data_IF_197858370429
#
_entry.id   IF_197858370429
#
_cell.length_a   1.000
_cell.length_b   1.000
_cell.length_c   1.000
_cell.angle_alpha   90.00
_cell.angle_beta   90.00
_cell.angle_gamma   90.00
#
_symmetry.space_group_name_H-M   'P 1'
#
loop_
_entity.id
_entity.type
_entity.pdbx_description
1 polymer ?
#
# COMPACT_ATOMS: atom_id res chain seq x y z
N UNK A 1 17.49 -14.38 -11.85
CA UNK A 1 17.27 -12.76 -10.51
C UNK A 1 16.27 -13.75 -8.85
N UNK A 2 16.99 -13.72 -8.23
CA UNK A 2 15.84 -13.32 -7.18
C UNK A 2 14.67 -12.69 -6.97
N UNK A 3 13.29 -13.15 -6.76
CA UNK A 3 12.27 -13.01 -6.66
C UNK A 3 12.74 -11.57 -5.37
N UNK A 4 12.01 -10.26 -5.49
CA UNK A 4 11.95 -9.13 -3.92
C UNK A 4 10.91 -8.40 -4.15
N UNK A 5 9.76 -8.86 -2.48
CA UNK A 5 9.09 -8.62 -3.16
C UNK A 5 8.81 -7.46 -1.70
N UNK A 6 7.68 -6.67 -1.47
CA UNK A 6 7.93 -5.82 -0.27
C UNK A 6 6.26 -5.25 0.00
N UNK A 7 6.35 -5.47 1.97
CA UNK A 7 4.90 -5.09 1.97
C UNK A 7 5.47 -3.70 2.88
N UNK A 8 4.66 -2.65 2.25
CA UNK A 8 5.18 -0.96 2.26
C UNK A 8 3.96 -0.32 2.94
N UNK A 9 3.66 -0.91 4.00
CA UNK A 9 2.60 0.41 5.03
C UNK A 9 2.94 1.62 5.67
N UNK A 10 2.17 2.58 5.28
CA UNK A 10 2.27 3.75 6.35
C UNK A 10 1.65 3.53 7.77
N UNK A 11 2.61 4.14 8.87
CA UNK A 11 1.71 3.78 9.71
C UNK A 11 1.03 4.85 10.57
N UNK A 12 0.06 5.06 10.23
CA UNK A 12 -0.80 6.06 10.26
C UNK A 12 -2.16 5.26 11.00
N UNK A 13 -2.11 4.01 11.82
CA UNK A 13 -3.12 3.58 12.65
C UNK A 13 -2.36 2.06 12.30
N UNK A 14 -3.12 0.67 13.21
CA UNK A 14 -3.10 -0.64 13.29
C UNK A 14 -3.13 -1.04 11.87
N UNK A 15 -2.58 -2.46 11.71
CA UNK A 15 -2.59 -3.31 10.56
C UNK A 15 -4.36 -3.49 10.28
N UNK A 16 -4.47 -3.17 9.10
CA UNK A 16 -6.15 -3.10 8.79
C UNK A 16 -6.25 -4.98 7.72
N UNK A 17 -7.21 -4.80 7.71
CA UNK A 17 -7.51 -6.23 6.63
C UNK A 17 -6.90 -6.12 5.46
N UNK A 18 -7.32 -5.42 4.82
CA UNK A 18 -7.02 -4.87 3.64
C UNK A 18 -5.36 -5.00 3.48
N UNK A 19 -4.50 -3.95 4.01
CA UNK A 19 -3.03 -3.80 3.95
C UNK A 19 -2.95 -5.75 5.05
N UNK A 20 -3.50 -5.94 5.72
CA UNK A 20 -2.78 -7.53 6.09
C UNK A 20 -2.49 -8.54 4.88
N UNK A 21 -3.98 -8.32 4.03
CA UNK A 21 -3.63 -9.46 2.80
C UNK A 21 -3.02 -9.09 1.98
N UNK A 22 -2.69 -8.00 2.04
CA UNK A 22 -1.54 -7.27 0.83
C UNK A 22 -0.13 -7.94 1.12
N UNK A 23 0.00 -7.64 2.86
CA UNK A 23 1.13 -8.49 3.36
C UNK A 23 0.83 -10.01 3.09
N UNK A 24 0.18 -10.43 3.41
CA UNK A 24 -0.14 -12.27 3.33
C UNK A 24 0.02 -12.46 1.65
N UNK A 25 -0.59 -11.45 0.88
CA UNK A 25 -0.19 -12.29 -1.15
C UNK A 25 1.51 -12.10 -0.80
N UNK A 26 1.98 -10.79 -0.44
CA UNK A 26 3.31 -10.79 -0.75
C UNK A 26 4.27 -12.08 -0.20
N UNK A 27 4.27 -12.25 1.18
CA UNK A 27 4.44 -13.31 1.69
C UNK A 27 4.08 -14.47 1.28
N UNK A 28 2.91 -15.16 0.64
CA UNK A 28 3.05 -16.39 0.12
C UNK A 28 3.28 -16.18 -1.34
N UNK A 29 3.73 -15.30 -2.32
CA UNK A 29 4.06 -15.00 -3.68
C UNK A 29 5.93 -15.40 -3.34
N UNK A 30 6.40 -14.21 -2.70
CA UNK A 30 7.96 -14.70 -2.21
C UNK A 30 8.24 -16.14 -1.51
N UNK A 31 7.35 -16.75 -0.87
CA UNK A 31 7.62 -18.41 -0.54
C UNK A 31 7.31 -19.34 -1.59
N UNK A 32 6.50 -18.83 -2.19
CA UNK A 32 6.05 -20.05 -3.63
C UNK A 32 7.04 -20.00 -4.67
N UNK A 33 7.89 -18.47 -4.76
CA UNK A 33 9.00 -18.75 -6.16
C UNK A 33 10.33 -18.61 -5.59
N UNK A 34 10.63 -19.06 -4.00
CA UNK A 34 11.88 -19.28 -3.68
C UNK A 34 12.45 -17.54 -2.84
N UNK A 35 11.73 -16.78 -3.61
CA UNK A 35 11.97 -15.13 -3.02
C UNK A 35 12.06 -14.44 -1.69
N UNK A 36 12.05 -13.33 -2.01
CA UNK A 36 12.58 -12.32 -0.28
C UNK A 36 10.80 -11.54 -0.14
N UNK A 37 11.00 -11.58 0.84
CA UNK A 37 9.54 -10.91 1.71
C UNK A 37 10.07 -9.74 2.76
N UNK A 38 10.50 -8.36 2.06
CA UNK A 38 10.93 -7.17 2.92
C UNK A 38 9.89 -6.58 3.49
N UNK A 39 9.91 -5.62 4.62
CA UNK A 39 9.26 -4.95 5.34
C UNK A 39 10.21 -3.70 5.43
N UNK A 40 9.40 -2.22 4.72
CA UNK A 40 9.41 -0.68 4.70
C UNK A 40 8.04 0.07 5.19
N UNK A 41 8.81 0.42 6.42
CA UNK A 41 7.58 1.79 7.15
C UNK A 41 7.63 2.97 6.13
N UNK A 42 6.05 3.10 5.47
CA UNK A 42 6.43 4.63 4.65
C UNK A 42 6.02 5.57 6.21
N UNK A 43 6.92 5.93 6.91
CA UNK A 43 6.53 7.01 7.55
C UNK A 43 7.40 8.48 7.38
N UNK A 44 6.75 9.26 6.24
CA UNK A 44 6.93 9.98 6.19
C UNK A 44 6.07 11.19 6.20
N UNK A 45 4.94 11.07 6.45
CA UNK A 45 4.09 11.64 7.09
C UNK A 45 4.37 11.99 8.87
N UNK A 46 4.60 12.77 9.38
CA UNK A 46 5.19 13.18 10.74
C UNK A 46 4.06 13.54 11.66
N UNK A 47 3.05 13.91 10.69
CA UNK A 47 1.68 14.31 11.80
C UNK A 47 0.93 13.18 11.81
N UNK A 48 1.02 12.20 11.14
CA UNK A 48 -0.10 11.14 11.28
C UNK A 48 1.02 9.35 11.29
N UNK A 49 2.22 9.73 11.67
CA UNK A 49 3.08 8.73 11.78
C UNK A 49 3.34 8.37 13.01
N UNK A 50 2.66 7.21 13.62
CA UNK A 50 2.94 7.16 15.52
C UNK A 50 3.81 5.74 15.26
N UNK A 51 4.81 5.54 16.44
CA UNK A 51 5.38 4.34 17.06
C UNK A 51 4.31 3.98 17.40
N UNK A 52 3.23 4.10 18.08
CA UNK A 52 2.24 3.21 18.38
C UNK A 52 1.97 2.67 16.86
N UNK A 53 1.58 3.28 15.87
CA UNK A 53 0.64 2.78 15.34
C UNK A 53 1.82 1.45 14.55
N UNK A 54 2.98 1.86 14.05
CA UNK A 54 3.95 1.41 13.90
C UNK A 54 4.20 -0.14 14.71
N UNK A 55 4.11 -0.64 16.08
CA UNK A 55 4.36 -1.36 16.95
C UNK A 55 2.75 -2.43 16.46
N UNK A 56 2.01 -1.42 16.59
CA UNK A 56 0.28 -2.20 15.99
C UNK A 56 0.32 -2.88 14.45
N UNK A 57 1.39 -2.79 13.50
CA UNK A 57 1.45 -2.79 12.35
C UNK A 57 2.61 -4.44 12.53
N UNK A 58 3.40 -4.13 13.20
CA UNK A 58 4.38 -5.05 13.81
C UNK A 58 3.52 -6.26 14.64
N UNK A 59 3.30 -5.99 15.29
CA UNK A 59 2.57 -6.93 16.15
C UNK A 59 0.98 -7.82 15.22
N UNK A 60 0.68 -7.12 14.47
CA UNK A 60 -0.37 -7.77 13.72
C UNK A 60 0.39 -8.48 12.25
N UNK A 61 1.36 -8.48 11.86
CA UNK A 61 2.21 -9.30 11.14
C UNK A 61 3.27 -10.36 12.03
N UNK A 62 3.32 -10.28 13.32
CA UNK A 62 4.05 -11.45 14.39
C UNK A 62 2.74 -12.52 14.13
N UNK A 63 1.38 -12.09 14.75
CA UNK A 63 0.09 -12.89 15.21
C UNK A 63 0.09 -13.81 14.02
N UNK A 64 0.07 -12.81 12.59
CA UNK A 64 -0.15 -13.39 11.06
C UNK A 64 0.97 -14.28 10.65
N UNK A 65 2.24 -14.75 11.43
CA UNK A 65 3.34 -15.38 11.60
C UNK A 65 4.24 -14.86 9.86
N UNK A 66 4.20 -13.30 9.88
CA UNK A 66 4.48 -13.00 8.14
C UNK A 66 6.13 -12.34 8.61
N UNK A 67 7.04 -13.38 8.96
CA UNK A 67 7.89 -12.78 8.82
C UNK A 67 9.27 -12.48 7.75
N UNK A 68 9.58 -11.15 7.46
CA UNK A 68 10.34 -11.21 6.62
C UNK A 68 11.65 -11.06 6.32
N UNK A 69 12.39 -10.87 5.62
CA UNK A 69 13.70 -11.93 5.26
C UNK A 69 14.83 -11.18 5.52
N UNK A 70 15.02 -9.47 5.69
CA UNK A 70 15.80 -8.16 6.20
C UNK A 70 15.25 -7.41 6.95
N UNK A 71 16.47 -6.25 7.20
CA UNK A 71 16.16 -5.10 8.27
C UNK A 71 14.86 -4.40 7.53
N UNK A 72 14.49 -4.28 8.80
CA UNK A 72 13.44 -3.18 8.29
C UNK A 72 13.38 -1.28 7.60
N UNK A 73 13.41 -1.73 6.43
CA UNK A 73 13.59 -0.06 5.71
C UNK A 73 12.19 1.05 6.44
N UNK A 74 13.07 2.33 7.16
CA UNK A 74 12.42 3.33 7.76
C UNK A 74 12.56 4.51 6.26
N UNK A 75 11.29 5.18 5.88
CA UNK A 75 11.33 5.79 4.62
C UNK A 75 11.92 6.82 5.08
N UNK A 76 11.82 7.77 6.34
CA UNK A 76 12.21 9.07 6.68
C UNK A 76 13.57 8.88 6.44
N UNK A 77 14.38 7.83 7.17
CA UNK A 77 15.77 7.51 6.94
C UNK A 77 16.25 8.16 5.81
N UNK A 78 15.84 7.85 4.72
CA UNK A 78 15.99 7.70 2.95
C UNK A 78 15.50 9.16 2.50
N UNK A 79 14.84 10.22 3.23
CA UNK A 79 14.39 11.30 3.24
C UNK A 79 15.60 11.81 2.27
N UNK A 80 16.99 11.91 2.82
CA UNK A 80 17.59 13.09 2.11
C UNK A 80 17.80 12.27 0.90
N UNK A 81 18.48 11.48 0.64
CA UNK A 81 18.70 10.48 -0.52
C UNK A 81 17.54 10.63 -1.47
N UNK A 82 16.45 10.99 -1.51
CA UNK A 82 15.44 11.13 -2.34
C UNK A 82 15.25 12.51 -2.58
N UNK A 83 15.53 13.38 -2.07
CA UNK A 83 15.87 14.55 -1.96
C UNK A 83 16.99 14.97 -3.28
N UNK A 84 18.09 14.42 -2.88
CA UNK A 84 19.48 14.24 -4.03
C UNK A 84 18.93 14.08 -5.66
N UNK A 85 18.35 12.72 -5.56
CA UNK A 85 17.75 12.50 -6.48
C UNK A 85 16.64 13.23 -7.55
N UNK A 86 15.72 13.71 -6.63
CA UNK A 86 15.38 15.16 -7.34
C UNK A 86 15.85 16.58 -7.59
N UNK A 87 17.03 16.72 -6.60
CA UNK A 87 17.83 17.71 -7.47
C UNK A 87 18.29 17.06 -8.66
N UNK A 88 19.30 15.76 -8.98
CA UNK A 88 19.69 15.42 -9.98
C UNK A 88 18.83 15.70 -11.16
N UNK A 89 17.24 15.19 -10.86
CA UNK A 89 16.67 15.40 -12.41
C UNK A 89 16.57 16.72 -12.49
N UNK A 90 16.48 17.34 -11.59
CA UNK A 90 16.68 19.11 -11.99
C UNK A 90 17.96 19.76 -12.37
N UNK A 91 18.83 19.33 -12.00
CA UNK A 91 20.26 19.63 -12.94
C UNK A 91 20.25 19.24 -14.12
N UNK A 92 19.69 17.52 -14.18
CA UNK A 92 19.63 17.27 -15.73
C UNK A 92 19.01 17.86 -16.40
N UNK A 93 17.93 18.65 -16.49
CA UNK A 93 16.69 19.28 -17.03
C UNK A 93 15.65 18.15 -17.06
N UNK A 94 15.60 17.54 -16.74
CA UNK A 94 13.88 16.14 -16.24
C UNK A 94 13.15 16.81 -15.36
N UNK A 95 13.23 17.60 -14.62
CA UNK A 95 12.74 18.53 -13.42
C UNK A 95 12.89 20.13 -13.82
N UNK A 96 12.09 20.57 -13.29
CA UNK A 96 11.83 22.08 -12.94
C UNK A 96 11.55 22.77 -11.68
N UNK A 97 11.49 23.92 -10.86
CA UNK A 97 11.31 24.71 -10.30
C UNK A 97 10.04 25.01 -10.17
N UNK A 98 8.62 24.72 -9.65
CA UNK A 98 7.37 25.56 -9.68
C UNK A 98 7.35 26.22 -8.62
N UNK A 99 7.39 27.99 -8.96
CA UNK A 99 7.38 29.12 -8.01
C UNK A 99 5.81 29.34 -7.50
N UNK A 100 4.81 28.43 -8.10
CA UNK A 100 3.34 28.99 -7.85
C UNK A 100 3.52 28.42 -6.51
N UNK A 101 3.01 30.06 -5.53
CA UNK A 101 2.71 29.92 -4.06
C UNK A 101 2.27 28.97 -3.40
N UNK A 102 2.05 28.48 -2.41
CA UNK A 102 1.68 27.68 -1.56
C UNK A 102 -0.34 27.92 -1.36
N UNK A 103 -0.69 27.19 -2.20
CA UNK A 103 -2.36 28.55 -1.73
C UNK A 103 -2.83 28.28 -0.47
N UNK A 104 -3.04 28.79 0.10
CA UNK A 104 -4.09 28.94 1.34
C UNK A 104 -5.11 28.08 1.21
N UNK A 105 -4.68 27.05 1.60
CA UNK A 105 -6.16 25.69 1.44
C UNK A 105 -7.25 26.18 2.02
N UNK A 106 -7.08 27.30 3.01
CA UNK A 106 -8.48 27.63 3.91
C UNK A 106 -9.48 28.38 3.04
N UNK A 107 -9.09 29.15 2.28
CA UNK A 107 -9.74 30.24 1.15
C UNK A 107 -10.59 29.45 0.35
N UNK A 108 -12.05 29.59 0.86
CA UNK A 108 -13.15 28.71 -0.01
C UNK A 108 -13.50 29.40 -1.32
N UNK A 109 -13.50 30.88 -1.45
CA UNK A 109 -13.25 31.51 -2.89
C UNK A 109 -12.74 31.03 -3.85
N UNK A 110 -11.49 30.54 -3.42
CA UNK A 110 -10.48 30.10 -4.47
C UNK A 110 -11.32 29.11 -5.38
N UNK A 111 -11.39 27.97 -4.23
CA UNK A 111 -12.24 26.48 -4.66
C UNK A 111 -13.12 26.66 -6.46
N UNK A 112 -14.00 27.80 -5.37
CA UNK A 112 -14.98 28.32 -6.65
C UNK A 112 -15.03 29.03 -7.67
N UNK A 113 -13.69 29.63 -7.56
CA UNK A 113 -13.00 30.08 -9.00
C UNK A 113 -12.68 29.58 -9.89
N UNK A 114 -11.59 28.88 -9.01
CA UNK A 114 -10.61 27.45 -9.81
C UNK A 114 -12.06 26.12 -10.89
N UNK A 115 -13.28 26.02 -9.61
CA UNK A 115 -14.37 25.26 -10.24
C UNK A 115 -14.89 25.86 -11.70
N UNK A 116 -15.58 27.39 -11.38
CA UNK A 116 -16.05 27.92 -12.08
C UNK A 116 -15.26 28.54 -13.66
N UNK A 117 -13.91 28.93 -13.54
CA UNK A 117 -12.69 28.81 -14.82
C UNK A 117 -12.90 27.70 -15.43
N UNK A 118 -12.92 26.66 -14.90
CA UNK A 118 -13.15 25.01 -14.94
C UNK A 118 -14.17 24.27 -15.60
N UNK A 119 -15.25 25.47 -15.42
CA UNK A 119 -17.00 25.12 -16.47
C UNK A 119 -16.82 26.13 -17.65
N UNK A 120 -16.06 27.56 -17.35
CA UNK A 120 -16.30 28.38 -18.11
C UNK A 120 -15.52 28.02 -19.74
N UNK A 121 -14.42 26.82 -19.35
CA UNK A 121 -13.22 26.84 -20.79
C UNK A 121 -13.83 25.33 -21.29
N UNK A 122 -14.37 25.42 -22.42
CA UNK A 122 -15.03 24.43 -23.55
C UNK A 122 -13.53 23.76 -23.98
N UNK A 123 -12.45 24.00 -23.49
CA UNK A 123 -11.05 23.57 -24.00
C UNK A 123 -10.31 22.07 -23.30
N UNK A 124 -10.06 21.19 -23.57
CA UNK A 124 -9.37 20.26 -23.25
C UNK A 124 -8.38 21.02 -22.03
N UNK A 125 -8.43 20.48 -20.78
CA UNK A 125 -7.89 21.36 -19.24
C UNK A 125 -6.47 20.78 -19.76
N UNK A 126 -5.67 21.14 -20.00
CA UNK A 126 -3.84 20.95 -20.31
C UNK A 126 -3.22 20.71 -18.69
N UNK A 127 -3.56 19.08 -18.09
CA UNK A 127 -3.17 19.25 -16.64
C UNK A 127 -1.71 19.41 -16.73
N UNK A 128 -0.80 20.01 -17.50
CA UNK A 128 0.88 20.28 -17.19
C UNK A 128 0.79 21.85 -17.81
N UNK A 129 -0.11 22.59 -17.90
CA UNK A 129 0.17 24.27 -18.07
C UNK A 129 0.36 24.44 -16.18
N UNK A 130 1.59 25.20 -16.53
CA UNK A 130 2.36 25.31 -15.21
C UNK A 130 3.34 26.47 -15.93
N UNK A 131 3.23 27.97 -15.04
CA UNK A 131 4.17 29.07 -16.21
C UNK A 131 5.75 29.02 -16.07
N UNK A 132 6.05 28.13 -15.01
CA UNK A 132 7.65 28.26 -14.41
C UNK A 132 8.30 27.00 -15.43
N UNK A 133 7.09 26.10 -15.86
CA UNK A 133 7.64 24.84 -16.55
C UNK A 133 8.94 25.01 -17.79
N UNK A 134 8.69 26.12 -18.28
CA UNK A 134 9.78 26.85 -20.03
C UNK A 134 10.78 27.50 -19.31
N UNK A 135 10.95 27.73 -17.91
CA UNK A 135 11.79 29.00 -17.47
C UNK A 135 13.25 28.35 -17.77
N UNK A 136 14.19 29.56 -18.19
CA UNK A 136 15.43 29.23 -18.38
C UNK A 136 15.76 28.86 -17.24
N UNK A 137 17.24 28.25 -17.37
CA UNK A 137 17.66 27.97 -16.30
C UNK A 137 17.90 29.13 -15.03
N UNK A 138 18.73 30.29 -15.68
CA UNK A 138 19.06 31.35 -14.93
C UNK A 138 17.99 31.54 -14.73
N UNK A 139 17.05 32.44 -15.31
CA UNK A 139 15.43 32.81 -14.30
C UNK A 139 15.26 32.15 -13.12
N UNK A 140 15.13 30.92 -13.47
CA UNK A 140 15.11 29.77 -12.71
C UNK A 140 16.19 29.87 -11.41
N UNK A 141 17.37 29.99 -11.14
CA UNK A 141 18.18 29.77 -10.62
C UNK A 141 18.27 31.54 -9.76
N UNK A 142 17.94 32.50 -10.66
CA UNK A 142 17.88 33.82 -9.82
C UNK A 142 16.84 34.13 -9.02
N UNK A 143 15.62 33.57 -9.29
CA UNK A 143 14.32 33.19 -7.73
C UNK A 143 15.21 32.45 -7.18
N UNK A 144 15.57 31.01 -7.00
CA UNK A 144 16.02 30.50 -6.25
C UNK A 144 16.52 30.93 -5.27
N UNK A 145 17.66 31.63 -5.58
CA UNK A 145 18.97 32.40 -5.31
C UNK A 145 18.32 33.68 -4.11
N UNK A 146 16.96 34.35 -4.73
CA UNK A 146 16.47 35.28 -4.27
C UNK A 146 15.73 35.08 -3.16
N UNK A 147 15.81 33.27 -2.68
CA UNK A 147 14.87 33.27 -1.34
C UNK A 147 13.47 32.81 -2.26
N UNK A 148 12.64 32.82 -3.08
CA UNK A 148 11.56 32.57 -3.48
C UNK A 148 11.25 30.63 -2.68
N UNK A 149 10.23 30.53 -2.58
CA UNK A 149 9.83 29.24 -2.19
C UNK A 149 9.59 28.63 -3.38
N UNK A 150 10.32 27.09 -3.49
CA UNK A 150 9.48 26.34 -5.03
C UNK A 150 10.01 24.73 -4.38
N UNK A 151 8.46 23.92 -5.37
CA UNK A 151 8.58 22.61 -5.35
C UNK A 151 9.68 22.15 -6.61
N UNK A 152 9.85 21.14 -6.79
CA UNK A 152 10.24 20.56 -7.83
C UNK A 152 9.16 19.82 -8.50
N UNK A 153 9.32 19.57 -9.67
CA UNK A 153 8.42 18.91 -10.46
C UNK A 153 9.12 17.83 -11.57
N UNK A 154 8.32 16.60 -12.06
CA UNK A 154 8.97 15.78 -13.02
C UNK A 154 8.09 16.70 -14.49
N UNK A 155 9.00 16.96 -15.13
CA UNK A 155 8.88 16.99 -16.44
C UNK A 155 8.34 15.96 -17.44
N UNK A 156 6.31 15.60 -17.32
CA UNK A 156 6.00 14.77 -18.35
C UNK A 156 6.13 15.06 -19.79
N UNK A 157 6.72 14.38 -20.59
CA UNK A 157 6.54 14.75 -22.32
C UNK A 157 5.31 15.21 -22.51
N UNK A 158 5.14 15.87 -23.76
CA UNK A 158 3.93 16.39 -24.40
C UNK A 158 3.14 15.54 -24.82
N UNK A 159 3.97 14.91 -25.60
CA UNK A 159 2.93 13.05 -26.80
C UNK A 159 4.18 12.69 -26.21
N UNK A 160 3.06 11.29 -26.34
CA UNK A 160 2.88 9.61 -26.23
C UNK A 160 1.91 9.57 -24.86
N UNK A 161 2.74 7.83 -24.61
CA UNK A 161 1.73 7.56 -23.14
C UNK A 161 2.67 6.90 -22.62
N UNK A 162 2.08 6.38 -21.19
CA UNK A 162 2.70 5.50 -20.41
C UNK A 162 2.24 4.32 -20.39
N UNK A 163 2.95 3.05 -20.69
CA UNK A 163 2.14 1.45 -20.51
C UNK A 163 2.70 0.51 -19.45
N UNK A 164 2.59 -0.27 -19.04
CA UNK A 164 2.73 -1.20 -18.18
C UNK A 164 1.68 -2.65 -18.67
N UNK A 165 2.36 -3.95 -18.23
CA UNK A 165 1.39 -5.11 -17.69
C UNK A 165 1.51 -5.21 -16.10
N UNK A 166 0.28 -4.89 -16.26
CA UNK A 166 -0.53 -5.24 -14.81
C UNK A 166 -0.59 -6.80 -14.88
N UNK A 167 0.22 -7.84 -13.51
CA UNK A 167 0.05 -9.48 -13.55
C UNK A 167 -1.90 -10.00 -13.31
N UNK A 168 -2.50 -8.92 -12.72
CA UNK A 168 -3.89 -8.63 -12.69
C UNK A 168 -4.97 -8.31 -13.03
N UNK A 169 -4.81 -7.16 -13.72
CA UNK A 169 -5.54 -6.11 -14.93
C UNK A 169 -5.25 -6.03 -16.17
N UNK A 170 -4.07 -6.64 -16.36
CA UNK A 170 -3.33 -6.91 -18.02
C UNK A 170 -2.98 -5.35 -18.58
N UNK A 171 -2.20 -5.26 -19.53
CA UNK A 171 -2.27 -3.75 -19.99
C UNK A 171 -2.88 -2.71 -20.16
N UNK A 172 -2.14 -1.69 -18.90
CA UNK A 172 -2.76 -0.52 -18.75
C UNK A 172 -1.91 0.89 -19.63
N UNK A 173 -2.69 1.42 -20.00
CA UNK A 173 -2.37 2.61 -20.55
C UNK A 173 -2.54 3.90 -20.41
N UNK A 174 -1.88 4.71 -20.51
CA UNK A 174 -2.65 6.43 -20.32
C UNK A 174 -1.66 7.10 -21.33
N UNK A 175 -2.55 8.50 -21.62
CA UNK A 175 -1.70 9.30 -22.47
C UNK A 175 -1.25 10.31 -21.72
N UNK A 176 -0.06 10.80 -22.18
CA UNK A 176 0.47 12.06 -21.21
C UNK A 176 -0.44 12.97 -20.96
N UNK A 177 -1.08 13.46 -21.78
CA UNK A 177 -2.21 14.22 -21.50
C UNK A 177 -2.81 14.55 -20.76
N UNK A 178 -3.05 13.10 -19.78
CA UNK A 178 -4.08 12.64 -18.97
C UNK A 178 -3.31 12.88 -17.80
N UNK A 179 -1.90 13.70 -17.54
CA UNK A 179 -0.93 13.05 -16.58
C UNK A 179 -0.21 14.69 -16.17
N UNK A 180 -0.36 15.05 -15.09
CA UNK A 180 0.06 16.01 -14.50
C UNK A 180 1.56 16.26 -14.24
N UNK A 181 1.89 17.13 -14.62
CA UNK A 181 3.68 17.18 -14.05
C UNK A 181 4.00 17.57 -12.48
N UNK A 182 4.58 15.98 -12.29
CA UNK A 182 4.88 15.29 -10.92
C UNK A 182 5.52 16.02 -9.66
N UNK A 183 4.70 16.56 -8.53
CA UNK A 183 5.68 17.20 -7.65
C UNK A 183 6.46 16.20 -6.88
N UNK A 184 7.83 16.10 -7.39
CA UNK A 184 9.03 15.09 -6.89
C UNK A 184 9.36 15.58 -5.16
N UNK A 185 9.49 16.89 -4.92
CA UNK A 185 9.82 17.97 -3.96
C UNK A 185 8.72 18.87 -3.43
N UNK A 186 8.37 19.07 -2.03
CA UNK A 186 7.67 20.43 -1.78
C UNK A 186 8.53 21.49 -1.54
N UNK A 187 7.91 22.73 -1.78
CA UNK A 187 9.06 24.09 -0.96
C UNK A 187 9.69 24.04 0.20
N UNK A 188 9.07 23.65 0.77
CA UNK A 188 10.10 22.61 2.29
C UNK A 188 11.38 21.61 2.30
N UNK A 189 11.34 21.00 0.92
CA UNK A 189 12.18 20.35 0.40
C UNK A 189 11.92 18.92 0.71
N UNK A 190 10.58 18.51 1.43
CA UNK A 190 10.35 17.12 1.52
C UNK A 190 9.40 16.00 0.65
N UNK A 191 10.32 14.81 0.49
CA UNK A 191 10.13 14.33 -0.99
C UNK A 191 8.82 13.93 -0.59
N UNK A 192 8.19 13.55 -1.79
CA UNK A 192 6.58 12.68 -1.94
C UNK A 192 6.92 11.46 -2.56
N UNK A 193 5.43 10.57 -1.74
CA UNK A 193 5.32 9.45 -2.42
C UNK A 193 5.70 8.50 -2.94
N UNK A 194 5.55 9.20 -4.26
CA UNK A 194 5.86 8.79 -5.67
C UNK A 194 7.61 8.96 -6.14
N UNK A 195 7.95 9.96 -5.79
CA UNK A 195 9.28 10.03 -5.61
C UNK A 195 10.03 8.76 -4.58
N UNK A 196 9.96 9.13 -3.68
CA UNK A 196 10.26 7.97 -2.48
C UNK A 196 9.98 6.71 -2.51
N UNK A 197 8.75 6.15 -2.88
CA UNK A 197 8.41 4.78 -3.38
C UNK A 197 9.69 4.28 -4.44
N UNK A 198 9.65 5.36 -5.26
CA UNK A 198 10.46 4.37 -6.94
C UNK A 198 12.36 4.49 -5.98
N UNK A 199 12.30 5.39 -5.47
CA UNK A 199 13.80 5.48 -5.04
C UNK A 199 13.89 3.87 -3.70
N UNK A 200 13.30 3.66 -3.19
CA UNK A 200 13.20 3.16 -2.34
C UNK A 200 12.97 1.71 -2.66
N UNK A 201 12.00 1.53 -4.00
CA UNK A 201 11.87 0.36 -4.46
C UNK A 201 13.08 -0.18 -5.38
N UNK A 202 14.16 0.87 -5.95
CA UNK A 202 15.31 0.80 -7.14
C UNK A 202 16.04 0.56 -5.43
N UNK A 203 16.22 1.46 -4.61
CA UNK A 203 17.31 1.12 -3.42
C UNK A 203 17.40 -0.82 -3.27
N UNK A 204 16.34 -1.10 -2.58
CA UNK A 204 15.86 -2.56 -2.20
C UNK A 204 15.93 -3.70 -3.07
N UNK A 205 15.62 -2.90 -4.48
CA UNK A 205 16.00 -4.13 -5.59
C UNK A 205 14.22 -5.09 -5.52
N UNK A 206 13.51 -4.17 -5.24
CA UNK A 206 12.35 -5.17 -5.60
C UNK A 206 11.83 -5.03 -6.95
N UNK A 207 11.59 -6.75 -7.38
CA UNK A 207 11.44 -7.17 -8.82
C UNK A 207 9.96 -7.16 -8.82
N UNK A 208 8.95 -7.15 -7.84
CA UNK A 208 7.53 -7.23 -8.13
C UNK A 208 6.56 -6.26 -7.34
N UNK A 209 5.70 -5.94 -7.69
CA UNK A 209 4.96 -4.58 -6.42
C UNK A 209 3.87 -5.29 -6.49
N UNK A 210 3.15 -5.94 -5.57
CA UNK A 210 2.13 -6.12 -5.30
C UNK A 210 1.58 -5.53 -4.00
N UNK A 211 0.17 -4.83 -4.49
CA UNK A 211 -0.52 -3.69 -3.56
C UNK A 211 -1.71 -3.66 -4.29
N UNK A 212 -2.45 -2.79 -3.22
CA UNK A 212 -4.07 -2.49 -3.62
C UNK A 212 -4.17 -1.84 -4.72
N UNK A 213 -5.21 -1.84 -5.51
CA UNK A 213 -5.07 -0.97 -6.89
C UNK A 213 -5.97 0.23 -6.86
N UNK A 214 -5.67 0.81 -5.61
CA UNK A 214 -5.94 2.27 -5.29
C UNK A 214 -4.89 2.60 -5.84
N UNK A 215 -3.91 2.35 -5.51
CA UNK A 215 -2.40 2.86 -6.25
C UNK A 215 -2.64 2.48 -7.68
N UNK A 216 -3.21 1.56 -7.97
CA UNK A 216 -2.83 1.57 -10.26
C UNK A 216 -2.71 2.75 -10.85
N UNK A 217 -3.47 3.86 -11.31
CA UNK A 217 -2.90 5.43 -11.11
C UNK A 217 -1.43 5.90 -10.82
N UNK A 218 -1.29 6.07 -9.60
CA UNK A 218 0.10 5.77 -9.23
C UNK A 218 1.17 4.70 -9.93
N UNK A 219 0.92 3.95 -10.41
CA UNK A 219 1.73 3.12 -11.01
C UNK A 219 2.60 3.89 -12.66
N UNK A 220 1.31 4.42 -13.52
CA UNK A 220 1.80 5.37 -14.52
C UNK A 220 2.71 6.75 -14.12
N UNK A 221 2.62 7.27 -12.66
CA UNK A 221 3.54 8.28 -12.72
C UNK A 221 5.20 7.52 -12.00
N UNK A 222 4.69 6.49 -11.37
CA UNK A 222 5.99 5.87 -10.81
C UNK A 222 6.85 5.24 -12.33
N UNK A 223 6.21 4.85 -13.25
CA UNK A 223 6.89 4.68 -14.43
C UNK A 223 7.80 5.60 -15.20
N UNK A 224 7.54 6.70 -14.87
CA UNK A 224 7.35 8.34 -15.14
C UNK A 224 8.88 8.26 -15.16
N UNK A 225 8.92 8.11 -13.77
CA UNK A 225 10.03 8.39 -12.49
C UNK A 225 11.17 7.21 -13.01
N UNK A 226 10.76 6.11 -13.20
CA UNK A 226 12.07 5.15 -13.59
C UNK A 226 12.49 5.54 -14.72
N UNK A 227 11.38 5.66 -15.88
CA UNK A 227 12.11 6.16 -17.00
C UNK A 227 13.00 7.04 -16.84
N UNK A 228 12.69 8.25 -15.90
CA UNK A 228 13.37 9.52 -16.32
C UNK A 228 15.21 9.41 -15.31
N UNK A 229 15.21 8.25 -14.35
CA UNK A 229 16.02 7.51 -13.27
C UNK A 229 16.96 6.71 -14.69
N UNK A 230 16.37 6.12 -16.05
CA UNK A 230 17.25 5.49 -16.77
C UNK A 230 16.97 4.12 -15.92
N UNK A 231 15.74 3.42 -15.14
CA UNK A 231 15.90 2.51 -14.40
C UNK A 231 14.83 1.63 -15.02
N UNK A 232 14.82 0.51 -15.18
CA UNK A 232 13.63 -0.52 -15.00
C UNK A 232 12.70 -0.70 -14.07
N UNK A 233 11.10 -0.69 -14.29
CA UNK A 233 10.43 -0.71 -13.44
C UNK A 233 10.25 -2.24 -13.03
N UNK A 234 9.80 -2.37 -11.85
CA UNK A 234 9.39 -3.97 -11.50
C UNK A 234 7.82 -4.11 -12.11
N UNK A 235 7.95 -5.52 -12.17
CA UNK A 235 6.35 -5.98 -12.78
C UNK A 235 5.65 -5.68 -11.01
N UNK A 236 4.31 -5.66 -11.61
CA UNK A 236 2.86 -4.71 -10.75
C UNK A 236 1.85 -5.74 -10.57
N UNK A 237 1.68 -6.05 -9.92
CA UNK A 237 0.41 -6.54 -9.29
C UNK A 237 -1.10 -5.99 -8.67
N UNK A 238 -1.89 -5.78 -9.23
CA UNK A 238 -2.90 -4.50 -8.40
C UNK A 238 -4.28 -5.80 -7.87
N UNK A 239 -4.24 -5.58 -6.64
CA UNK A 239 -5.22 -6.20 -5.70
C UNK A 239 -6.65 -5.66 -5.92
N UNK A 240 -7.65 -6.19 -6.35
CA UNK A 240 -8.91 -5.52 -6.22
C UNK A 240 -9.17 -5.40 -4.93
N UNK A 241 -10.47 -4.35 -4.67
CA UNK A 241 -10.37 -3.54 -3.48
C UNK A 241 -11.27 -4.78 -2.25
N UNK A 242 -11.34 -4.18 -1.18
CA UNK A 242 -12.42 -5.37 -0.21
C UNK A 242 -13.01 -4.26 0.19
N UNK A 243 -14.51 -4.37 -0.11
CA UNK A 243 -15.87 -3.67 0.13
C UNK A 243 -16.20 -4.10 1.12
N UNK A 244 -17.08 -3.27 2.01
CA UNK A 244 -17.74 -3.27 3.59
C UNK A 244 -19.33 -3.72 2.19
N UNK A 245 -20.13 -4.15 3.83
CA UNK A 245 -21.60 -4.60 3.23
C UNK A 245 -22.41 -3.82 2.67
N UNK A 246 -22.03 -2.54 2.62
CA UNK A 246 -22.39 -1.41 2.07
C UNK A 246 -21.74 -1.34 0.26
N UNK A 247 -20.91 -1.73 0.24
CA UNK A 247 -20.47 -1.81 -1.34
C UNK A 247 -19.07 -0.73 -1.27
N UNK A 248 -19.37 -0.10 0.00
CA UNK A 248 -18.20 1.09 -0.12
C UNK A 248 -16.55 0.43 0.15
N UNK A 249 -15.88 1.34 -0.09
CA UNK A 249 -14.04 0.96 0.30
C UNK A 249 -13.99 0.46 2.02
N UNK A 250 -13.36 -0.63 2.24
CA UNK A 250 -13.27 -0.86 3.57
C UNK A 250 -12.55 -0.29 3.47
N UNK A 251 -11.77 0.06 5.13
CA UNK A 251 -10.87 1.35 5.41
C UNK A 251 -11.46 1.71 7.46
N UNK A 252 -9.68 1.85 7.70
CA UNK A 252 -9.68 1.87 9.02
C UNK A 252 -10.54 3.31 9.70
N UNK A 253 -10.41 4.32 9.15
CA UNK A 253 -11.17 5.21 9.62
C UNK A 253 -12.69 5.50 9.29
N UNK A 254 -13.24 4.62 8.60
CA UNK A 254 -15.03 4.24 8.56
C UNK A 254 -15.49 3.11 9.33
N UNK A 255 -14.51 2.31 9.37
CA UNK A 255 -15.09 0.50 9.83
C UNK A 255 -14.79 0.38 11.58
N UNK A 256 -13.26 0.95 11.97
CA UNK A 256 -12.67 1.11 13.39
C UNK A 256 -12.03 -0.63 13.31
N UNK A 257 -12.42 -0.97 14.66
CA UNK A 257 -11.83 -2.01 14.89
C UNK A 257 -12.35 -3.77 14.54
N UNK A 258 -13.00 -3.46 13.76
CA UNK A 258 -13.99 -5.14 12.92
C UNK A 258 -12.69 -4.86 11.56
N UNK A 259 -11.70 -4.18 11.23
CA UNK A 259 -10.52 -4.25 10.14
C UNK A 259 -9.47 -4.56 10.88
N UNK A 260 -9.37 -4.40 12.11
CA UNK A 260 -7.82 -4.56 12.54
C UNK A 260 -7.36 -5.85 13.02
N UNK A 261 -6.52 -6.49 12.80
CA UNK A 261 -5.67 -7.50 12.93
C UNK A 261 -5.82 -7.96 14.59
N UNK A 262 -5.63 -6.90 15.43
CA UNK A 262 -5.23 -7.32 16.50
C UNK A 262 -7.20 -7.25 17.29
N UNK A 263 -7.70 -7.17 17.03
CA UNK A 263 -8.38 -7.49 17.10
C UNK A 263 -9.31 -8.69 17.18
N UNK A 264 -9.17 -9.33 16.02
CA UNK A 264 -9.06 -10.49 15.70
C UNK A 264 -8.26 -11.85 16.42
N UNK A 265 -6.83 -11.63 16.88
CA UNK A 265 -6.42 -12.05 17.78
C UNK A 265 -6.69 -11.82 18.95
N UNK A 266 -7.18 -10.73 19.70
CA UNK A 266 -7.77 -10.48 20.73
C UNK A 266 -9.31 -10.94 21.00
N UNK A 267 -9.83 -11.36 20.04
CA UNK A 267 -11.14 -12.00 19.71
C UNK A 267 -10.80 -13.21 19.95
N UNK A 268 -9.45 -14.52 19.96
CA UNK A 268 -10.01 -15.34 20.21
C UNK A 268 -9.65 -16.13 18.43
N UNK A 269 -9.19 -15.65 17.55
CA UNK A 269 -9.04 -16.15 16.26
C UNK A 269 -7.79 -16.85 16.54
N UNK A 270 -7.29 -18.15 15.73
CA UNK A 270 -6.15 -18.68 15.68
C UNK A 270 -5.53 -18.18 14.51
N UNK A 271 -4.54 -17.93 14.01
CA UNK A 271 -3.77 -17.32 13.15
C UNK A 271 -3.44 -17.92 11.76
N UNK A 272 -3.75 -19.26 11.75
CA UNK A 272 -3.74 -20.39 10.94
C UNK A 272 -5.08 -20.08 10.59
N UNK A 273 -6.48 -20.46 10.82
CA UNK A 273 -7.72 -19.99 10.20
C UNK A 273 -7.84 -18.82 9.66
N UNK A 274 -7.34 -17.51 10.27
CA UNK A 274 -7.32 -15.89 9.70
C UNK A 274 -6.12 -15.85 8.31
N UNK A 275 -5.09 -16.41 8.25
CA UNK A 275 -4.14 -16.19 7.03
C UNK A 275 -5.29 -16.83 5.85
N UNK A 276 -6.05 -18.07 6.40
CA UNK A 276 -7.19 -18.77 5.53
C UNK A 276 -7.90 -18.14 4.74
N UNK A 277 -8.54 -17.36 5.69
CA UNK A 277 -9.75 -16.71 5.23
C UNK A 277 -9.03 -15.20 4.68
N UNK A 278 -8.00 -14.47 5.24
CA UNK A 278 -8.01 -13.45 4.66
C UNK A 278 -7.26 -13.97 3.20
N UNK A 279 -6.61 -15.10 2.60
CA UNK A 279 -5.99 -15.52 1.49
C UNK A 279 -7.48 -15.72 0.14
N UNK A 280 -8.26 -16.04 0.65
CA UNK A 280 -9.76 -16.21 -0.13
C UNK A 280 -10.57 -15.20 -0.31
N UNK A 281 -10.18 -13.65 0.24
CA UNK A 281 -10.87 -12.60 -0.07
C UNK A 281 -10.03 -12.24 -1.28
N UNK A 282 -10.49 -12.79 -2.30
CA UNK A 282 -9.86 -12.13 -3.65
C UNK A 282 -9.22 -12.92 -4.37
N UNK A 283 -8.62 -14.49 -3.90
CA UNK A 283 -7.99 -15.20 -4.47
C UNK A 283 -8.57 -17.05 -4.61
N UNK A 284 -8.42 -17.34 -5.12
CA UNK A 284 -8.67 -19.12 -5.72
C UNK A 284 -7.27 -19.62 -5.90
N UNK A 285 -7.12 -21.16 -5.39
CA UNK A 285 -6.59 -22.24 -5.83
C UNK A 285 -7.00 -22.86 -7.10
N UNK A 286 -8.07 -22.64 -7.86
CA UNK A 286 -9.17 -23.05 -8.45
C UNK A 286 -9.54 -24.19 -8.50
N UNK A 287 -10.09 -24.69 -6.91
CA UNK A 287 -10.50 -25.58 -6.76
C UNK A 287 -12.06 -25.78 -6.04
N UNK A 288 -12.88 -26.19 -5.24
CA UNK A 288 -13.95 -25.38 -4.34
C UNK A 288 -13.41 -26.11 -2.81
N UNK A 289 -11.71 -26.28 -2.50
CA UNK A 289 -11.23 -26.62 -1.38
C UNK A 289 -11.34 -25.30 -0.75
N UNK A 290 -11.70 -24.92 0.51
CA UNK A 290 -11.49 -23.61 0.96
C UNK A 290 -10.98 -23.79 2.66
N UNK A 291 -10.01 -24.78 2.97
CA UNK A 291 -9.34 -25.11 4.12
C UNK A 291 -8.09 -25.38 3.35
N UNK A 292 -6.91 -25.06 4.31
CA UNK A 292 -5.48 -25.16 3.75
C UNK A 292 -4.49 -24.69 4.69
N UNK A 293 -3.72 -25.74 4.94
CA UNK A 293 -2.60 -25.31 5.54
C UNK A 293 -1.69 -24.23 5.11
N UNK A 294 -0.66 -23.24 5.69
CA UNK A 294 0.06 -22.67 5.35
C UNK A 294 1.06 -22.53 4.06
N UNK A 295 1.45 -23.84 4.58
CA UNK A 295 2.09 -24.96 3.41
C UNK A 295 2.08 -24.87 2.30
N UNK A 296 0.40 -25.56 2.45
CA UNK A 296 -0.95 -25.43 0.93
C UNK A 296 -1.01 -24.18 0.15
N UNK A 297 -1.40 -23.03 0.89
CA UNK A 297 -1.30 -21.82 0.84
C UNK A 297 0.09 -21.38 -0.32
N UNK A 298 1.23 -21.68 0.79
CA UNK A 298 2.55 -21.23 -0.20
C UNK A 298 2.83 -21.68 -1.40
N UNK A 299 2.50 -23.20 -1.39
CA UNK A 299 2.46 -23.87 -2.99
C UNK A 299 1.40 -23.83 -3.12
N UNK A 300 0.25 -23.53 -3.67
CA UNK A 300 -0.38 -22.81 -4.69
C UNK A 300 -0.40 -21.54 -5.31
N UNK A 301 -0.34 -20.57 -4.17
CA UNK A 301 -0.30 -19.05 -4.34
C UNK A 301 0.36 -18.71 -5.90
N UNK A 302 -0.69 -18.26 -6.27
CA UNK A 302 0.06 -17.87 -7.92
C UNK A 302 -0.55 -16.05 -7.99
N UNK A 303 -0.46 -15.63 -8.81
CA UNK A 303 -0.94 -13.98 -9.07
C UNK A 303 -2.03 -14.01 -10.41
N UNK A 304 -1.90 -15.19 -10.79
CA UNK A 304 -2.86 -15.62 -11.75
C UNK A 304 -4.13 -16.09 -10.80
N UNK A 305 -4.19 -16.78 -9.96
CA UNK A 305 -5.38 -16.64 -9.04
C UNK A 305 -6.11 -15.42 -8.57
N UNK A 306 -5.68 -14.51 -8.24
CA UNK A 306 -6.34 -13.26 -7.97
C UNK A 306 -7.38 -13.26 -8.96
N UNK A 307 -8.78 -12.34 -7.77
CA UNK A 307 -9.87 -12.52 -8.90
C UNK A 307 -9.69 -10.81 -9.23
N UNK A 308 -10.48 -10.43 -10.58
CA UNK A 308 -10.17 -9.39 -10.78
C UNK A 308 -11.95 -8.58 -10.08
N UNK A 309 -12.35 -9.04 -9.42
CA UNK A 309 -13.93 -8.75 -8.91
C UNK A 309 -13.11 -8.03 -7.39
N UNK A 310 -14.07 -6.98 -6.77
CA UNK A 310 -13.63 -6.68 -5.33
C UNK A 310 -14.59 -7.23 -4.19
N UNK A 311 -13.58 -8.14 -3.14
CA UNK A 311 -14.68 -8.86 -2.35
C UNK A 311 -15.33 -7.89 -1.36
N UNK A 312 -16.28 -8.79 -1.11
CA UNK A 312 -16.90 -8.23 -0.21
C UNK A 312 -16.68 -8.78 1.35
N UNK A 313 -16.09 -7.71 2.65
CA UNK A 313 -16.07 -8.35 3.77
C UNK A 313 -17.27 -7.76 4.44
N UNK A 314 -18.40 -8.92 5.16
CA UNK A 314 -19.10 -8.95 5.84
C UNK A 314 -19.16 -8.51 7.25
N UNK A 315 -19.58 -7.81 7.59
CA UNK A 315 -19.81 -7.91 9.21
C UNK A 315 -20.86 -6.82 9.68
N UNK A 316 -21.36 -7.53 10.60
CA UNK A 316 -22.37 -6.50 11.59
C UNK A 316 -21.90 -6.07 13.19
N UNK A 317 -21.38 -5.10 13.26
CA UNK A 317 -20.79 -4.94 14.68
C UNK A 317 -21.79 -4.42 15.82
N UNK A 318 -23.23 -4.61 15.70
CA UNK A 318 -24.37 -4.58 16.71
C UNK A 318 -24.96 -5.91 17.02
N UNK A 319 -23.98 -6.91 16.19
CA UNK A 319 -24.56 -8.59 16.83
C UNK A 319 -22.92 -9.07 17.06
N UNK A 320 -23.07 -9.28 18.54
CA UNK A 320 -22.06 -9.61 19.35
C UNK A 320 -21.43 -11.31 18.66
N UNK A 321 -22.78 -12.35 18.03
CA UNK A 321 -22.17 -14.18 17.53
C UNK A 321 -21.43 -13.18 15.77
N UNK A 322 -22.07 -12.97 15.50
CA UNK A 322 -21.85 -12.03 14.32
C UNK A 322 -21.60 -10.99 13.84
N UNK A 323 -20.12 -10.78 14.59
CA UNK A 323 -19.85 -9.01 14.64
C UNK A 323 -18.89 -9.22 13.35
N UNK A 324 -18.74 -9.98 12.81
CA UNK A 324 -17.23 -10.27 11.40
C UNK A 324 -17.76 -11.06 10.74
N UNK A 325 -17.36 -11.49 9.61
CA UNK A 325 -17.88 -12.75 8.43
C UNK A 325 -18.02 -14.44 8.65
N UNK A 326 -18.97 -14.31 8.77
CA UNK A 326 -19.48 -16.22 9.03
C UNK A 326 -18.76 -16.89 8.61
N UNK A 327 -17.91 -16.55 7.49
CA UNK A 327 -16.63 -17.43 7.14
C UNK A 327 -15.52 -17.77 7.57
N UNK A 328 -15.28 -16.15 8.18
CA UNK A 328 -14.09 -15.83 9.24
C UNK A 328 -14.37 -16.94 10.83
N UNK A 329 -15.76 -16.94 10.87
CA UNK A 329 -16.47 -17.30 12.00
C UNK A 329 -15.99 -19.18 12.00
N UNK A 330 -16.97 -19.67 10.86
CA UNK A 330 -16.87 -20.92 10.54
C UNK A 330 -15.17 -21.07 10.22
N UNK A 331 -14.48 -20.86 9.73
CA UNK A 331 -13.39 -21.28 9.40
C UNK A 331 -12.35 -21.58 10.54
N UNK A 332 -11.82 -20.11 11.32
CA UNK A 332 -11.72 -20.30 13.07
C UNK A 332 -12.32 -21.50 13.94
N UNK A 333 -13.59 -21.72 13.53
CA UNK A 333 -14.11 -23.09 14.43
C UNK A 333 -13.84 -24.32 14.17
N UNK A 334 -13.71 -24.46 12.42
CA UNK A 334 -12.84 -25.65 12.27
C UNK A 334 -11.39 -25.81 12.33
N UNK A 335 -10.68 -24.79 11.98
CA UNK A 335 -9.02 -24.32 12.37
C UNK A 335 -9.17 -25.22 14.16
N UNK A 336 -9.95 -24.63 15.05
CA UNK A 336 -9.50 -24.79 16.02
C UNK A 336 -9.93 -26.22 16.53
N UNK A 337 -11.25 -26.73 15.95
CA UNK A 337 -11.86 -28.52 15.75
C UNK A 337 -10.40 -29.13 15.64
N UNK A 338 -9.82 -29.14 14.22
CA UNK A 338 -8.93 -30.16 13.62
C UNK A 338 -7.69 -29.80 14.06
N UNK A 339 -7.11 -28.57 14.84
CA UNK A 339 -5.93 -28.23 15.45
C UNK A 339 -5.17 -29.70 16.25
N UNK A 340 -3.84 -29.87 15.86
CA UNK A 340 -3.70 -30.75 17.20
C UNK A 340 -3.26 -30.36 18.21
N UNK A 341 -3.69 -30.99 19.32
CA UNK A 341 -3.85 -30.73 20.91
C UNK A 341 -2.48 -29.60 21.48
N UNK A 342 -1.74 -30.41 21.07
CA UNK A 342 -0.02 -29.59 21.58
C UNK A 342 -0.32 -28.26 21.07
N UNK A 343 -0.81 -28.07 19.15
CA UNK A 343 -0.47 -26.60 19.35
C UNK A 343 -2.17 -25.77 19.49
N UNK A 344 -2.99 -26.29 19.77
CA UNK A 344 -4.00 -25.53 20.55
C UNK A 344 -4.42 -25.46 22.28
N UNK A 345 -3.12 -26.19 22.70
CA UNK A 345 -3.17 -26.00 24.40
C UNK A 345 -2.64 -24.21 24.76
N UNK A 346 -1.45 -24.22 23.98
CA UNK A 346 -0.86 -22.75 23.98
C UNK A 346 -2.03 -22.08 24.20
N UNK A 347 -2.72 -22.14 22.46
CA UNK A 347 -3.27 -20.90 22.41
C UNK A 347 -4.37 -20.66 23.47
N UNK A 348 -5.08 -21.39 24.52
CA UNK A 348 -6.23 -21.46 24.89
C UNK A 348 -5.59 -21.54 26.97
N UNK A 349 -4.65 -21.93 26.96
CA UNK A 349 -3.93 -22.28 28.48
C UNK A 349 -4.46 -21.17 28.99
N UNK A 350 -4.17 -19.58 29.17
CA UNK A 350 -4.23 -18.75 29.83
C UNK A 350 -6.02 -18.56 30.13
N UNK A 351 -6.72 -18.60 29.01
CA UNK A 351 -8.11 -18.11 28.91
C UNK A 351 -8.97 -19.26 29.70
N UNK A 352 -8.37 -20.51 29.88
CA UNK A 352 -8.92 -21.32 30.56
C UNK A 352 -8.74 -21.55 31.87
N UNK A 353 -7.60 -20.93 32.27
CA UNK A 353 -7.05 -21.12 33.52
C UNK A 353 -7.63 -19.95 33.96
N UNK A 354 -7.78 -18.45 33.54
CA UNK A 354 -8.58 -17.42 34.08
C UNK A 354 -9.81 -17.98 34.20
N UNK A 355 -11.07 -18.63 33.24
CA UNK A 355 -12.04 -19.34 33.31
C UNK A 355 -12.43 -20.07 34.47
N UNK A 356 -11.48 -20.54 35.21
CA UNK A 356 -10.98 -21.77 35.87
C UNK A 356 -12.02 -22.99 35.75
N UNK A 357 -11.41 -23.48 33.88
CA UNK A 357 -11.73 -24.80 33.22
C UNK A 357 -10.66 -25.31 32.76
N UNK A 358 -9.22 -24.74 33.39
CA UNK A 358 -8.27 -25.64 32.97
C UNK A 358 -7.90 -27.00 33.87
N UNK A 359 -6.65 -27.82 33.85
CA UNK A 359 -6.89 -28.90 34.91
C UNK A 359 -5.29 -29.42 34.29
N UNK A 360 -4.21 -29.69 35.67
CA UNK A 360 -3.57 -30.14 35.45
C UNK A 360 -2.99 -31.41 34.59
N UNK A 361 -4.07 -32.02 34.25
CA UNK A 361 -4.29 -33.15 33.10
C UNK A 361 -3.57 -32.37 31.99
N UNK A 362 -3.76 -31.14 31.88
CA UNK A 362 -3.71 -30.84 30.23
C UNK A 362 -2.12 -29.71 29.97
N UNK A 363 -1.58 -30.18 31.15
CA UNK A 363 0.49 -29.25 31.32
C UNK A 363 0.72 -30.35 30.43
#
# INVERSE_FOLDING_TARGET
MLIRVRFAPSPTGYLHLGAARAALFNYLYARNVGGKFLLRIEDTDLERSTEESTRSILEGLEWLGLDYDEEIVFQSDNAEKHRQIALKLLEEGKAYRDFTPKEDRANTNIKQDIADKARGQQGEKNMRDNPFRDLSKEESDAKADAGEPFAIRLKVAETGKTSFEDAVYGLQERDYSEIEDLVLLRSDGHPLYNLAVVCDDIEMQITDVIRGQDHLTNTHKQILIYKALGKTPPRFAHLPLILAPNKGKLSKRKHGAVVSMTTYRDKGFVAPAFRNFLALLGWSAGEEREIYSLEELIEKFSLEGVHRNNAVFNFNEADERHWTDDKALWMNAEYIRTMPLENLIPLVKNELKSAKLWRDEYE
#
